data_IF_726935685296
#
_entry.id   IF_726935685296
#
_cell.length_a   1.000
_cell.length_b   1.000
_cell.length_c   1.000
_cell.angle_alpha   90.00
_cell.angle_beta   90.00
_cell.angle_gamma   90.00
#
_symmetry.space_group_name_H-M   'P 1'
#
loop_
_entity.id
_entity.type
_entity.pdbx_description
1 polymer ?
#
# COMPACT_ATOMS: atom_id res chain seq x y z
N UNK A 1 -36.35 -35.42 74.77
CA UNK A 1 -36.90 -36.61 74.69
C UNK A 1 -35.20 -37.12 73.78
N UNK A 2 -35.02 -38.87 74.45
CA UNK A 2 -34.20 -39.22 74.14
C UNK A 2 -34.85 -40.42 73.38
N UNK A 3 -33.92 -41.70 73.00
CA UNK A 3 -32.82 -41.84 72.23
C UNK A 3 -32.43 -43.13 71.21
N UNK A 4 -31.61 -42.95 70.39
CA UNK A 4 -30.98 -44.17 70.14
C UNK A 4 -31.51 -45.37 70.08
N UNK A 5 -31.46 -46.55 68.94
CA UNK A 5 -30.58 -47.60 68.90
C UNK A 5 -30.85 -48.82 67.55
N UNK A 6 -30.44 -49.28 67.41
CA UNK A 6 -29.71 -50.20 65.89
C UNK A 6 -30.70 -51.65 65.54
N UNK A 7 -30.24 -52.51 65.07
CA UNK A 7 -30.19 -54.25 64.82
C UNK A 7 -31.21 -54.51 63.54
N UNK A 8 -31.43 -55.30 62.89
CA UNK A 8 -30.07 -56.36 62.22
C UNK A 8 -30.33 -56.97 60.56
N UNK A 9 -29.61 -57.20 59.97
CA UNK A 9 -29.59 -58.06 59.12
C UNK A 9 -29.90 -59.47 59.55
N UNK A 10 -30.03 -60.62 58.05
CA UNK A 10 -29.45 -61.11 58.17
C UNK A 10 -29.19 -61.49 56.06
N UNK A 11 -27.68 -62.05 56.05
CA UNK A 11 -26.83 -62.46 54.92
C UNK A 11 -27.32 -63.32 53.93
N UNK A 12 -27.15 -63.89 52.40
CA UNK A 12 -26.97 -64.21 51.75
C UNK A 12 -26.54 -64.10 50.30
N UNK A 13 -25.22 -63.88 50.59
CA UNK A 13 -24.01 -63.96 49.24
C UNK A 13 -24.02 -64.81 48.25
N UNK A 14 -23.83 -65.15 46.85
CA UNK A 14 -22.49 -64.65 46.86
C UNK A 14 -22.20 -63.84 44.76
N UNK A 15 -21.12 -62.91 44.89
CA UNK A 15 -20.64 -62.77 43.69
C UNK A 15 -19.98 -63.41 42.59
N UNK A 16 -20.25 -63.27 41.22
CA UNK A 16 -18.92 -63.61 41.00
C UNK A 16 -19.13 -61.99 39.96
N UNK A 17 -17.27 -61.96 39.60
CA UNK A 17 -16.69 -60.73 38.94
C UNK A 17 -16.51 -60.73 37.00
N UNK A 18 -16.50 -59.37 37.21
CA UNK A 18 -15.56 -58.79 35.76
C UNK A 18 -16.14 -60.02 34.01
N UNK A 19 -16.65 -59.29 33.41
CA UNK A 19 -15.60 -59.29 32.36
C UNK A 19 -15.97 -58.20 31.17
N UNK A 20 -14.58 -58.07 30.74
CA UNK A 20 -14.41 -56.42 29.66
C UNK A 20 -15.00 -56.86 28.22
N UNK A 21 -14.68 -55.82 27.49
CA UNK A 21 -14.54 -55.88 25.77
C UNK A 21 -15.70 -56.21 24.94
N UNK A 22 -16.40 -55.04 24.70
CA UNK A 22 -17.57 -54.92 23.64
C UNK A 22 -17.55 -53.83 22.99
N UNK A 23 -17.43 -54.01 21.54
CA UNK A 23 -17.12 -52.57 20.63
C UNK A 23 -18.17 -51.40 20.51
N UNK A 24 -17.55 -51.08 20.37
CA UNK A 24 -18.29 -49.21 20.44
C UNK A 24 -19.23 -49.12 19.23
N UNK A 25 -20.53 -48.97 19.03
CA UNK A 25 -21.08 -49.26 17.54
C UNK A 25 -20.35 -47.65 16.86
N UNK A 26 -19.63 -47.80 15.64
CA UNK A 26 -19.46 -47.06 14.53
C UNK A 26 -20.14 -46.29 14.22
N UNK A 27 -20.55 -45.03 14.73
CA UNK A 27 -21.54 -44.03 13.78
C UNK A 27 -20.87 -43.37 13.07
N UNK A 28 -20.39 -43.88 11.44
CA UNK A 28 -20.00 -43.07 10.38
C UNK A 28 -21.12 -42.48 10.23
N UNK A 29 -20.95 -40.65 10.25
CA UNK A 29 -22.00 -39.95 9.79
C UNK A 29 -21.97 -40.03 7.81
N UNK A 30 -23.04 -40.74 7.38
CA UNK A 30 -23.26 -40.98 6.02
C UNK A 30 -22.80 -39.65 5.07
N UNK A 31 -22.45 -39.88 4.12
CA UNK A 31 -21.74 -39.10 2.75
C UNK A 31 -22.60 -37.55 2.91
N UNK A 32 -21.97 -36.80 3.40
CA UNK A 32 -22.44 -34.99 2.41
C UNK A 32 -21.72 -35.04 1.49
N UNK A 33 -22.13 -35.55 0.57
CA UNK A 33 -21.84 -34.95 -1.02
C UNK A 33 -22.06 -33.70 -1.32
N UNK A 34 -21.44 -32.72 -1.00
CA UNK A 34 -21.06 -31.50 -1.19
C UNK A 34 -21.10 -31.23 -3.13
N UNK A 35 -22.33 -31.40 -3.50
CA UNK A 35 -22.86 -30.97 -4.66
C UNK A 35 -23.19 -29.48 -5.14
N UNK A 36 -21.71 -28.86 -5.77
CA UNK A 36 -21.84 -28.03 -6.37
C UNK A 36 -20.78 -27.07 -6.18
N UNK A 37 -19.62 -26.54 -6.08
CA UNK A 37 -18.47 -25.53 -5.92
C UNK A 37 -19.67 -24.30 -5.78
N UNK A 38 -19.52 -23.38 -4.64
CA UNK A 38 -20.03 -22.21 -3.83
C UNK A 38 -19.93 -21.09 -4.88
N UNK A 39 -18.50 -21.03 -5.82
CA UNK A 39 -17.97 -20.35 -6.47
C UNK A 39 -17.08 -20.79 -7.68
N UNK A 40 -18.19 -20.38 -8.84
CA UNK A 40 -17.89 -21.03 -10.13
C UNK A 40 -16.78 -19.91 -10.70
N UNK A 41 -15.29 -19.86 -10.46
CA UNK A 41 -14.56 -18.91 -10.73
C UNK A 41 -13.99 -19.19 -12.14
N UNK A 42 -14.44 -18.32 -13.58
CA UNK A 42 -13.89 -18.82 -14.15
C UNK A 42 -12.46 -17.89 -14.40
N UNK A 43 -11.85 -18.42 -15.38
CA UNK A 43 -10.43 -17.85 -15.23
C UNK A 43 -10.57 -17.11 -16.61
N UNK A 44 -10.96 -15.09 -16.48
CA UNK A 44 -11.00 -14.43 -17.33
C UNK A 44 -9.81 -13.60 -17.21
N UNK A 45 -10.22 -13.15 -18.33
CA UNK A 45 -8.52 -12.20 -18.24
C UNK A 45 -9.26 -10.65 -19.81
N UNK A 46 -9.62 -9.66 -19.43
CA UNK A 46 -10.37 -8.46 -20.08
C UNK A 46 -9.59 -7.44 -19.40
N UNK A 47 -9.43 -6.59 -20.17
CA UNK A 47 -8.85 -5.11 -19.67
C UNK A 47 -9.73 -4.45 -20.73
N UNK A 48 -10.22 -3.00 -20.27
CA UNK A 48 -10.49 -1.92 -21.38
C UNK A 48 -9.43 -1.22 -22.15
N UNK A 49 -9.72 -0.94 -23.44
CA UNK A 49 -8.58 0.13 -23.90
C UNK A 49 -8.73 1.10 -23.39
N UNK A 50 -9.31 1.66 -23.34
CA UNK A 50 -9.50 2.96 -22.54
C UNK A 50 -10.02 3.40 -20.87
N UNK A 51 -9.79 3.26 -20.31
CA UNK A 51 -9.85 3.63 -18.64
C UNK A 51 -10.95 5.46 -18.70
N UNK A 52 -10.68 6.32 -19.84
CA UNK A 52 -11.18 7.42 -19.40
C UNK A 52 -12.23 7.60 -21.28
N UNK A 53 -13.41 8.19 -21.38
CA UNK A 53 -14.67 8.81 -22.33
C UNK A 53 -14.63 9.56 -22.02
N UNK A 54 -13.79 10.92 -22.57
CA UNK A 54 -14.55 12.36 -22.04
C UNK A 54 -14.46 12.54 -20.18
N UNK A 55 -15.80 12.84 -19.78
CA UNK A 55 -16.39 12.59 -18.25
C UNK A 55 -16.55 11.39 -17.90
N UNK A 56 -16.40 10.37 -18.41
CA UNK A 56 -17.19 8.88 -18.24
C UNK A 56 -15.47 7.85 -17.67
N UNK A 57 -15.26 7.41 -16.80
CA UNK A 57 -13.99 6.95 -16.29
C UNK A 57 -14.45 5.68 -15.58
N UNK A 58 -13.58 4.54 -16.41
CA UNK A 58 -13.83 3.05 -15.72
C UNK A 58 -12.56 2.43 -14.69
N UNK A 59 -13.28 2.43 -13.22
CA UNK A 59 -12.35 1.93 -12.47
C UNK A 59 -12.57 0.06 -11.96
N UNK A 60 -11.54 -0.50 -11.28
CA UNK A 60 -11.55 -2.06 -10.68
C UNK A 60 -12.54 -3.09 -11.97
N UNK A 61 -13.62 -3.95 -11.70
CA UNK A 61 -13.70 -5.23 -12.42
C UNK A 61 -14.67 -4.28 -13.81
N UNK A 62 -15.18 -3.24 -13.41
CA UNK A 62 -15.63 -2.15 -14.91
C UNK A 62 -14.46 -2.07 -16.32
N UNK A 63 -13.17 -1.70 -15.43
CA UNK A 63 -12.22 -2.02 -15.95
C UNK A 63 -11.45 -2.86 -16.55
N UNK A 64 -11.34 -3.97 -15.72
CA UNK A 64 -9.98 -4.88 -15.74
C UNK A 64 -10.95 -5.93 -14.88
N UNK A 65 -10.84 -7.41 -15.40
CA UNK A 65 -11.03 -8.97 -15.16
C UNK A 65 -10.24 -9.58 -14.91
N UNK A 66 -9.42 -10.60 -13.97
CA UNK A 66 -8.31 -11.05 -14.38
C UNK A 66 -9.03 -12.05 -13.24
N UNK A 67 -8.27 -13.32 -13.40
CA UNK A 67 -8.41 -14.93 -12.18
C UNK A 67 -7.64 -14.34 -11.08
N UNK A 68 -8.66 -14.98 -9.69
CA UNK A 68 -8.18 -14.10 -8.61
C UNK A 68 -6.67 -15.47 -8.12
N UNK A 69 -5.80 -15.37 -8.98
CA UNK A 69 -4.66 -15.65 -8.51
C UNK A 69 -4.24 -14.26 -7.62
N UNK A 70 -3.55 -14.88 -6.46
CA UNK A 70 -2.50 -14.04 -5.25
C UNK A 70 -3.70 -13.10 -4.69
N UNK A 71 -5.02 -12.71 -4.66
CA UNK A 71 -5.69 -11.82 -4.55
C UNK A 71 -5.69 -10.52 -4.74
N UNK A 72 -5.53 -9.93 -6.24
CA UNK A 72 -5.16 -8.91 -6.45
C UNK A 72 -6.27 -7.96 -6.61
N UNK A 73 -7.38 -8.90 -7.43
CA UNK A 73 -8.74 -7.74 -8.07
C UNK A 73 -8.89 -6.79 -7.21
N UNK A 74 -9.84 -6.89 -5.70
CA UNK A 74 -10.10 -5.73 -4.66
C UNK A 74 -8.81 -5.01 -4.77
N UNK A 75 -7.92 -5.05 -4.41
CA UNK A 75 -6.77 -3.78 -3.96
C UNK A 75 -6.34 -3.36 -5.22
N UNK A 76 -6.68 -3.79 -6.31
CA UNK A 76 -6.12 -3.27 -8.14
C UNK A 76 -7.27 -2.44 -8.43
N UNK A 77 -8.65 -2.91 -8.00
CA UNK A 77 -9.93 -1.56 -7.75
C UNK A 77 -9.67 -0.63 -7.16
N UNK A 78 -9.35 -0.88 -5.97
CA UNK A 78 -9.32 0.51 -4.68
C UNK A 78 -8.03 1.26 -5.24
N UNK A 79 -6.77 1.04 -5.17
CA UNK A 79 -6.05 1.84 -5.90
C UNK A 79 -6.69 2.56 -7.00
N UNK A 80 -7.09 1.85 -8.15
CA UNK A 80 -7.96 3.03 -9.29
C UNK A 80 -8.53 3.98 -8.67
N UNK A 81 -9.48 3.67 -7.53
CA UNK A 81 -10.18 4.73 -6.93
C UNK A 81 -9.95 5.83 -6.11
N UNK A 82 -8.68 4.86 -5.28
CA UNK A 82 -7.89 5.89 -4.75
C UNK A 82 -6.93 7.22 -5.80
N UNK A 83 -6.37 6.90 -6.87
CA UNK A 83 -5.29 7.30 -7.92
C UNK A 83 -5.98 8.33 -8.65
N UNK A 84 -7.79 8.07 -9.03
CA UNK A 84 -8.49 9.11 -9.77
C UNK A 84 -9.72 9.98 -8.78
N UNK A 85 -9.89 9.53 -7.44
CA UNK A 85 -10.36 9.95 -6.54
C UNK A 85 -10.01 11.41 -6.70
N UNK A 86 -8.40 11.48 -6.17
CA UNK A 86 -7.46 12.94 -5.73
C UNK A 86 -7.73 13.68 -7.10
N UNK A 87 -8.04 13.44 -7.96
CA UNK A 87 -7.55 13.79 -9.48
C UNK A 87 -9.24 14.69 -9.54
N UNK A 88 -9.68 13.79 -9.61
CA UNK A 88 -11.24 14.62 -9.63
C UNK A 88 -11.44 15.67 -8.68
N UNK A 89 -11.05 15.50 -8.01
CA UNK A 89 -11.60 16.14 -6.74
C UNK A 89 -10.13 17.91 -6.88
N UNK A 90 -9.23 17.55 -7.18
CA UNK A 90 -8.47 18.47 -7.47
C UNK A 90 -8.98 19.27 -8.75
N UNK A 91 -9.58 19.26 -9.57
CA UNK A 91 -9.93 19.28 -11.05
C UNK A 91 -11.36 20.04 -10.53
N UNK A 92 -11.95 19.35 -10.09
CA UNK A 92 -13.74 20.65 -9.32
C UNK A 92 -13.21 21.66 -8.54
N UNK A 93 -12.26 21.51 -7.27
CA UNK A 93 -11.96 22.50 -6.87
C UNK A 93 -11.48 23.28 -7.31
N UNK A 94 -10.67 22.89 -8.74
CA UNK A 94 -9.87 24.14 -9.64
C UNK A 94 -8.56 24.59 -9.43
N UNK A 95 -8.20 23.39 -8.54
CA UNK A 95 -6.35 23.67 -8.45
C UNK A 95 -5.50 23.01 -9.39
N UNK A 96 -5.89 22.12 -10.17
CA UNK A 96 -5.36 21.59 -11.14
C UNK A 96 -6.03 21.30 -12.08
N UNK A 97 -5.17 21.08 -13.27
CA UNK A 97 -6.40 21.22 -14.93
C UNK A 97 -6.60 20.01 -15.04
N UNK A 98 -7.86 19.99 -15.99
CA UNK A 98 -8.57 18.55 -16.27
C UNK A 98 -7.50 17.54 -17.16
N UNK A 99 -5.93 18.44 -17.86
CA UNK A 99 -5.35 17.53 -18.55
C UNK A 99 -4.81 16.50 -17.18
N UNK A 100 -4.63 17.04 -16.00
CA UNK A 100 -4.48 15.95 -15.06
C UNK A 100 -4.87 14.79 -15.09
N UNK A 101 -6.47 14.25 -15.68
CA UNK A 101 -7.48 13.56 -15.57
C UNK A 101 -6.84 12.42 -16.53
N UNK A 102 -5.70 12.47 -17.50
CA UNK A 102 -5.39 11.60 -18.81
C UNK A 102 -4.54 11.38 -18.13
N UNK A 103 -3.71 11.17 -16.79
CA UNK A 103 -2.61 10.86 -16.53
C UNK A 103 -3.14 9.46 -15.51
N UNK A 104 -4.72 9.34 -15.36
CA UNK A 104 -5.65 8.37 -15.06
C UNK A 104 -5.42 7.18 -15.94
N UNK A 105 -5.77 6.87 -17.12
CA UNK A 105 -5.04 6.45 -18.00
C UNK A 105 -3.59 5.71 -18.22
N UNK A 106 -2.45 6.68 -18.60
CA UNK A 106 -1.28 6.65 -18.47
C UNK A 106 -0.94 5.95 -17.23
N UNK A 107 -1.15 6.11 -16.16
CA UNK A 107 -0.95 5.45 -14.52
C UNK A 107 -1.51 3.60 -14.51
N UNK A 108 -2.85 3.83 -14.74
CA UNK A 108 -3.64 2.91 -13.81
C UNK A 108 -4.00 2.16 -14.70
N UNK A 109 -4.21 2.36 -16.39
CA UNK A 109 -4.34 1.18 -17.73
C UNK A 109 -2.93 0.32 -17.90
N UNK A 110 -1.85 0.67 -17.49
CA UNK A 110 -0.45 -0.12 -17.69
C UNK A 110 0.07 -0.74 -15.67
N UNK A 111 -0.53 -0.30 -14.78
CA UNK A 111 -0.39 -1.45 -13.80
C UNK A 111 -1.32 -2.37 -14.06
N UNK A 112 -2.86 -2.05 -14.28
CA UNK A 112 -3.48 -3.18 -14.92
C UNK A 112 -3.40 -4.29 -15.44
N UNK A 113 -2.78 -3.58 -16.45
CA UNK A 113 -2.13 -4.64 -17.75
C UNK A 113 -1.05 -5.51 -17.31
N UNK A 114 -0.46 -4.86 -16.40
CA UNK A 114 0.86 -5.85 -15.28
C UNK A 114 -0.10 -6.83 -14.68
N UNK A 115 -0.44 -6.96 -13.85
CA UNK A 115 -1.42 -7.52 -13.07
C UNK A 115 -2.31 -8.49 -13.68
N UNK A 116 -3.11 -8.07 -14.62
CA UNK A 116 -3.52 -9.24 -15.35
C UNK A 116 -2.67 -9.99 -15.70
N UNK A 117 -1.86 -9.57 -16.32
CA UNK A 117 -0.69 -10.78 -17.32
C UNK A 117 0.16 -11.44 -16.23
N UNK A 118 0.39 -10.96 -14.87
CA UNK A 118 0.53 -11.37 -13.62
C UNK A 118 -0.03 -12.81 -13.36
N UNK A 119 -1.08 -12.45 -13.37
CA UNK A 119 -2.56 -13.46 -12.38
C UNK A 119 -2.79 -14.00 -13.15
N UNK A 120 -2.77 -14.13 -14.71
CA UNK A 120 -3.06 -14.77 -15.48
C UNK A 120 -1.81 -16.03 -15.68
N UNK A 121 -0.50 -15.79 -15.89
CA UNK A 121 0.51 -16.45 -16.36
C UNK A 121 0.68 -17.47 -14.82
N UNK A 122 0.70 -17.05 -13.61
CA UNK A 122 0.22 -17.68 -12.24
C UNK A 122 -0.56 -18.85 -12.48
N UNK A 123 -1.84 -18.52 -12.44
CA UNK A 123 -2.98 -19.32 -12.81
C UNK A 123 -2.34 -20.15 -13.77
N UNK A 124 -1.96 -20.69 -14.69
CA UNK A 124 -1.56 -21.27 -15.88
C UNK A 124 -0.09 -21.70 -15.28
N UNK A 125 0.76 -21.47 -14.75
CA UNK A 125 1.19 -22.10 -14.39
C UNK A 125 1.17 -23.36 -13.04
N UNK A 126 0.19 -22.74 -12.43
CA UNK A 126 -0.26 -23.51 -11.33
C UNK A 126 -1.55 -24.63 -11.59
N UNK A 127 -2.01 -24.62 -13.07
CA UNK A 127 -2.76 -25.72 -13.14
C UNK A 127 -2.20 -26.30 -14.45
N UNK A 128 -0.72 -26.60 -14.86
CA UNK A 128 -0.05 -27.35 -15.77
C UNK A 128 0.03 -29.07 -14.76
N UNK A 129 -0.71 -29.92 -15.46
CA UNK A 129 -1.07 -31.49 -14.82
C UNK A 129 -0.67 -32.35 -15.90
N UNK A 130 0.44 -33.03 -15.45
CA UNK A 130 1.12 -33.91 -16.38
C UNK A 130 2.13 -33.07 -17.57
N UNK A 131 2.13 -31.85 -17.64
CA UNK A 131 3.30 -31.06 -18.59
C UNK A 131 4.52 -31.59 -17.54
N UNK A 132 5.70 -31.63 -18.60
CA UNK A 132 7.06 -31.59 -18.41
C UNK A 132 7.45 -30.43 -17.56
N UNK A 133 6.62 -29.04 -18.29
CA UNK A 133 7.25 -27.64 -17.42
C UNK A 133 7.09 -27.94 -16.09
N UNK A 134 6.02 -28.26 -15.25
CA UNK A 134 6.08 -28.73 -14.17
C UNK A 134 7.44 -29.11 -13.22
N UNK A 135 7.83 -29.75 -13.51
CA UNK A 135 9.14 -29.80 -12.89
C UNK A 135 10.34 -28.40 -12.73
N UNK A 136 10.19 -27.76 -13.93
CA UNK A 136 10.66 -25.98 -14.21
C UNK A 136 9.92 -25.32 -12.97
N UNK A 137 8.50 -25.39 -13.31
CA UNK A 137 8.12 -24.61 -11.97
C UNK A 137 8.16 -25.15 -10.39
N UNK A 138 8.53 -26.73 -10.40
CA UNK A 138 8.66 -26.19 -8.83
C UNK A 138 9.68 -26.51 -8.69
N UNK A 139 10.82 -26.42 -9.49
CA UNK A 139 12.35 -26.03 -9.38
C UNK A 139 12.45 -24.59 -9.29
N UNK A 140 11.94 -23.58 -10.08
CA UNK A 140 11.90 -22.02 -9.78
C UNK A 140 10.92 -21.99 -8.47
N UNK A 141 10.39 -22.58 -7.67
CA UNK A 141 9.32 -22.52 -6.72
C UNK A 141 10.28 -22.99 -5.53
N UNK A 142 10.86 -23.58 -5.49
CA UNK A 142 11.71 -24.51 -4.01
C UNK A 142 13.20 -23.64 -4.51
N UNK A 143 13.78 -22.77 -5.66
CA UNK A 143 14.37 -21.99 -5.30
C UNK A 143 13.95 -20.31 -4.82
N UNK A 144 12.99 -20.22 -5.05
CA UNK A 144 12.07 -18.65 -4.52
C UNK A 144 12.22 -19.20 -3.06
N UNK A 145 11.48 -20.38 -2.55
CA UNK A 145 11.06 -20.31 -1.15
C UNK A 145 12.89 -20.59 0.28
N UNK A 146 13.69 -20.80 -1.00
CA UNK A 146 15.00 -21.11 -0.31
C UNK A 146 15.33 -19.18 -0.24
N UNK A 147 15.32 -18.58 -0.65
CA UNK A 147 15.81 -17.19 -0.87
C UNK A 147 14.88 -16.17 -0.10
N UNK A 148 15.76 -16.19 0.88
CA UNK A 148 14.90 -14.80 2.07
C UNK A 148 14.57 -13.71 0.45
N UNK A 149 16.10 -13.26 -0.06
CA UNK A 149 15.66 -11.92 -0.55
C UNK A 149 14.97 -12.10 -1.99
N UNK A 150 14.24 -13.47 -2.51
CA UNK A 150 13.22 -13.71 -3.36
C UNK A 150 12.15 -13.45 -2.86
N UNK A 151 12.07 -14.06 -1.78
CA UNK A 151 10.80 -13.86 -0.85
C UNK A 151 10.28 -12.59 -0.42
N UNK A 152 11.23 -11.66 -0.48
CA UNK A 152 10.83 -10.29 0.52
C UNK A 152 10.40 -9.74 -1.16
N UNK A 153 10.92 -9.74 -2.43
CA UNK A 153 11.27 -9.20 -3.61
C UNK A 153 9.56 -9.34 -4.25
N UNK A 154 9.21 -10.97 -3.97
CA UNK A 154 8.03 -11.08 -4.30
C UNK A 154 6.69 -11.06 -3.60
N UNK A 155 7.04 -10.87 -2.25
CA UNK A 155 6.30 -10.47 -1.34
C UNK A 155 5.57 -8.79 -1.47
N UNK A 156 6.55 -8.43 -1.84
CA UNK A 156 6.87 -6.55 -2.29
C UNK A 156 6.15 -6.68 -3.52
N UNK A 157 5.79 -7.24 -4.42
CA UNK A 157 5.32 -7.37 -5.82
C UNK A 157 4.29 -7.57 -5.48
N UNK A 158 3.83 -8.70 -4.55
CA UNK A 158 2.35 -8.97 -4.51
C UNK A 158 1.24 -8.57 -3.33
N UNK A 159 1.91 -7.25 -2.62
CA UNK A 159 1.45 -6.63 -1.97
C UNK A 159 1.07 -4.78 -3.15
N UNK A 160 1.54 -4.89 -3.77
CA UNK A 160 0.68 -3.80 -4.74
C UNK A 160 1.76 -2.83 -4.69
N UNK A 161 2.74 -2.42 -3.25
CA UNK A 161 3.67 -1.16 -3.15
C UNK A 161 4.72 -1.18 -3.79
N UNK A 162 5.19 -2.11 -5.12
CA UNK A 162 5.96 -1.98 -5.87
C UNK A 162 5.57 -0.98 -7.38
N UNK A 163 4.36 -0.75 -7.24
CA UNK A 163 3.90 -0.13 -8.23
C UNK A 163 4.63 1.42 -8.04
N UNK A 164 4.68 1.94 -9.50
CA UNK A 164 5.43 3.08 -9.82
C UNK A 164 5.01 3.60 -11.31
N UNK A 165 4.96 4.63 -11.17
CA UNK A 165 4.02 5.79 -12.53
C UNK A 165 5.44 6.42 -12.87
N UNK A 166 6.88 6.15 -12.86
CA UNK A 166 7.62 6.37 -13.78
C UNK A 166 7.58 6.59 -15.34
N UNK A 167 7.75 7.74 -15.69
CA UNK A 167 7.30 7.67 -17.25
C UNK A 167 6.44 8.31 -17.56
N UNK A 168 5.62 8.30 -16.49
CA UNK A 168 4.15 9.30 -16.94
C UNK A 168 3.79 10.62 -16.86
N UNK A 169 3.56 11.38 -17.57
CA UNK A 169 3.08 12.63 -17.12
C UNK A 169 2.96 13.34 -16.16
N UNK A 170 3.44 14.60 -15.46
CA UNK A 170 3.31 14.80 -14.56
C UNK A 170 4.47 14.30 -12.82
N UNK A 171 5.01 13.65 -13.75
CA UNK A 171 6.21 13.18 -12.66
C UNK A 171 7.65 14.14 -12.93
N UNK A 172 8.28 14.03 -11.71
CA UNK A 172 9.78 14.21 -12.16
C UNK A 172 10.93 13.61 -11.07
N UNK A 173 11.83 13.16 -11.63
CA UNK A 173 13.07 12.63 -10.75
C UNK A 173 14.15 13.27 -11.31
N UNK A 174 14.88 13.00 -10.00
CA UNK A 174 16.69 13.05 -9.66
C UNK A 174 17.27 11.84 -9.80
N UNK A 175 18.27 11.82 -9.92
CA UNK A 175 19.80 11.13 -9.88
C UNK A 175 19.81 10.41 -8.59
N UNK A 176 19.56 9.06 -8.36
CA UNK A 176 19.87 8.55 -7.03
C UNK A 176 18.47 8.67 -6.33
N UNK A 177 18.67 7.99 -5.15
CA UNK A 177 17.33 7.49 -4.14
C UNK A 177 16.00 7.55 -4.69
N UNK A 178 14.74 8.04 -4.33
CA UNK A 178 13.77 8.15 -4.76
C UNK A 178 13.44 9.12 -5.98
N UNK A 179 12.37 8.83 -6.63
CA UNK A 179 12.24 9.30 -8.15
C UNK A 179 10.94 9.64 -7.86
N UNK A 180 10.48 10.90 -8.51
CA UNK A 180 9.26 10.85 -8.97
C UNK A 180 8.67 9.33 -9.44
N UNK A 181 7.02 9.32 -9.55
CA UNK A 181 6.52 8.15 -9.70
C UNK A 181 6.64 6.78 -8.89
N UNK A 182 7.32 6.94 -7.65
CA UNK A 182 7.65 6.05 -6.77
C UNK A 182 6.48 6.09 -5.26
N UNK A 183 6.40 5.41 -4.98
CA UNK A 183 5.71 4.94 -4.04
C UNK A 183 6.31 5.43 -2.90
N UNK A 184 5.83 6.71 -1.99
CA UNK A 184 7.07 7.46 -0.51
C UNK A 184 6.48 6.24 -0.03
N UNK A 185 8.08 5.84 0.44
CA UNK A 185 8.05 5.41 1.57
C UNK A 185 7.73 5.37 2.94
N UNK A 186 7.46 4.59 4.36
CA UNK A 186 6.42 5.32 5.13
C UNK A 186 7.76 5.08 6.45
N UNK A 187 8.62 5.94 6.67
CA UNK A 187 9.24 6.00 8.04
C UNK A 187 8.11 6.06 9.39
N UNK A 188 8.47 6.32 10.63
CA UNK A 188 8.16 6.47 11.62
C UNK A 188 8.51 7.43 11.90
N UNK A 189 8.32 8.85 12.24
CA UNK A 189 8.68 10.23 12.39
C UNK A 189 8.29 10.37 13.21
N UNK A 190 8.77 12.04 14.33
CA UNK A 190 8.15 12.49 14.88
C UNK A 190 7.51 13.65 15.08
N UNK A 191 6.45 13.83 14.92
CA UNK A 191 5.41 15.35 14.31
C UNK A 191 5.84 16.15 15.63
N UNK A 192 6.32 17.39 15.52
CA UNK A 192 6.75 18.80 16.14
C UNK A 192 5.90 19.85 16.35
N UNK A 193 4.52 19.26 15.57
CA UNK A 193 3.30 20.05 15.88
C UNK A 193 2.01 19.24 16.99
N UNK A 194 2.05 17.52 16.87
CA UNK A 194 1.45 17.05 17.59
C UNK A 194 2.45 16.11 18.77
N UNK A 195 3.04 16.67 18.70
CA UNK A 195 4.17 15.89 19.53
C UNK A 195 4.01 14.46 19.77
N UNK A 196 4.11 13.85 18.50
CA UNK A 196 3.63 12.35 18.49
C UNK A 196 4.63 11.65 17.24
N UNK A 197 5.29 10.67 17.77
CA UNK A 197 5.91 9.59 16.90
C UNK A 197 4.81 8.86 16.46
N UNK A 198 4.75 9.29 15.09
CA UNK A 198 3.91 8.25 13.97
C UNK A 198 4.15 7.75 12.87
N UNK A 199 3.65 7.00 11.93
CA UNK A 199 4.05 6.41 10.53
C UNK A 199 4.07 7.90 9.52
N UNK A 200 4.68 8.20 8.91
CA UNK A 200 4.16 9.31 7.64
C UNK A 200 3.13 9.27 7.21
N UNK A 201 3.00 8.66 6.82
CA UNK A 201 1.59 8.18 5.76
C UNK A 201 0.03 9.21 6.51
N UNK A 202 -0.14 8.45 8.08
CA UNK A 202 -0.75 8.99 8.73
C UNK A 202 -0.71 10.60 9.14
N UNK A 203 0.31 10.95 8.90
CA UNK A 203 0.67 12.56 8.94
C UNK A 203 0.82 13.60 8.28
N UNK A 204 0.19 13.14 6.87
CA UNK A 204 0.06 13.92 5.42
C UNK A 204 -1.20 14.00 4.90
N UNK A 205 -1.74 15.38 4.68
CA UNK A 205 -3.12 15.00 3.93
C UNK A 205 -3.46 14.27 2.93
N UNK A 206 -4.72 14.08 2.51
CA UNK A 206 -5.51 12.87 1.68
C UNK A 206 -6.30 13.63 0.37
N UNK A 207 -6.30 15.12 0.68
CA UNK A 207 -7.28 15.70 0.07
C UNK A 207 -6.30 16.81 -0.43
N UNK A 208 -4.77 17.47 -0.64
CA UNK A 208 -3.93 18.27 -1.09
C UNK A 208 -2.67 17.51 -1.23
N UNK A 209 -1.82 18.13 -2.14
CA UNK A 209 -0.36 17.69 -2.25
C UNK A 209 0.39 18.53 -1.02
N UNK A 210 1.22 17.66 -0.46
CA UNK A 210 2.62 17.70 0.34
C UNK A 210 3.81 18.10 -0.19
N UNK A 211 4.17 19.50 0.21
CA UNK A 211 5.98 19.22 -0.50
C UNK A 211 6.74 19.13 1.15
N UNK A 212 7.17 17.88 1.17
CA UNK A 212 8.10 17.44 1.81
C UNK A 212 9.51 18.45 1.76
N UNK A 213 10.24 18.83 2.31
CA UNK A 213 11.74 19.81 2.03
C UNK A 213 12.44 18.83 3.02
N UNK A 214 13.50 17.68 2.58
CA UNK A 214 14.34 17.46 3.03
C UNK A 214 15.89 17.93 3.37
N UNK A 215 15.60 18.31 4.92
CA UNK A 215 17.28 19.10 5.23
C UNK A 215 17.98 18.62 6.32
N UNK A 216 19.08 17.82 5.94
CA UNK A 216 19.61 17.11 6.85
C UNK A 216 20.84 18.18 7.84
N UNK A 217 21.12 18.78 7.41
CA UNK A 217 21.96 19.88 8.09
C UNK A 217 21.33 21.84 7.60
N UNK A 218 21.92 22.35 8.89
CA UNK A 218 21.51 23.87 8.72
C UNK A 218 21.71 24.53 7.23
N UNK A 219 21.31 25.48 6.60
CA UNK A 219 21.47 25.88 4.98
C UNK A 219 20.39 27.04 4.62
N UNK A 220 21.63 28.01 4.91
CA UNK A 220 20.47 29.73 5.18
C UNK A 220 20.14 29.75 3.44
N UNK A 221 20.25 29.22 2.65
CA UNK A 221 20.02 29.01 1.22
C UNK A 221 18.63 28.40 1.09
N UNK A 222 18.97 27.24 1.78
CA UNK A 222 17.29 26.63 2.18
C UNK A 222 16.17 27.18 2.71
N UNK A 223 16.69 28.07 3.81
CA UNK A 223 16.03 28.48 4.76
C UNK A 223 15.08 29.83 3.92
N UNK A 224 15.62 30.55 3.26
CA UNK A 224 15.42 31.27 2.09
C UNK A 224 14.45 30.86 0.95
N UNK A 225 14.73 29.99 0.66
CA UNK A 225 13.78 29.10 -0.28
C UNK A 225 12.42 28.66 0.11
N UNK A 226 12.70 28.52 1.60
CA UNK A 226 11.45 27.66 2.61
C UNK A 226 10.46 29.35 2.60
N UNK A 227 11.11 30.06 3.03
CA UNK A 227 10.20 31.75 2.87
C UNK A 227 9.20 31.90 2.15
N UNK A 228 10.09 32.20 0.85
CA UNK A 228 9.73 32.18 -0.72
C UNK A 228 8.78 31.14 -1.10
N UNK A 229 8.88 29.62 -0.89
CA UNK A 229 7.74 28.83 -1.20
C UNK A 229 6.56 28.94 -0.45
N UNK A 230 6.51 29.05 0.87
CA UNK A 230 5.34 29.55 1.55
C UNK A 230 4.70 30.74 1.20
N UNK A 231 5.02 31.53 0.90
CA UNK A 231 4.08 32.94 0.68
C UNK A 231 3.92 32.37 -0.46
N UNK A 232 4.57 31.89 -1.70
CA UNK A 232 4.11 31.51 -2.97
C UNK A 232 3.39 30.61 -3.18
N UNK A 233 3.08 29.52 -2.35
CA UNK A 233 2.19 28.44 -2.08
C UNK A 233 0.78 28.90 -1.70
N UNK A 234 1.20 29.57 -0.79
CA UNK A 234 0.23 30.52 -0.08
C UNK A 234 -1.02 31.37 -1.06
N UNK A 235 -0.47 32.38 -1.65
CA UNK A 235 -1.35 32.94 -3.46
C UNK A 235 -1.10 31.83 -4.36
N UNK A 236 -1.00 31.01 -5.18
CA UNK A 236 -0.67 30.61 -6.27
C UNK A 236 -1.96 29.28 -5.76
N UNK A 237 -1.56 28.51 -4.86
CA UNK A 237 -2.24 27.09 -4.78
C UNK A 237 -3.23 27.25 -2.87
N UNK A 238 -3.35 28.22 -2.88
CA UNK A 238 -4.16 28.31 -1.41
C UNK A 238 -4.99 27.17 -0.75
N UNK A 239 -4.37 26.61 0.26
CA UNK A 239 -4.81 24.98 0.73
C UNK A 239 -4.31 23.68 -0.28
N UNK A 240 -4.23 23.81 -1.46
CA UNK A 240 -3.85 22.86 -2.36
C UNK A 240 -2.36 22.42 -1.90
N UNK A 241 -1.77 23.09 -1.52
CA UNK A 241 -0.31 22.24 -1.08
C UNK A 241 -0.13 22.41 0.38
N UNK A 242 0.30 21.71 1.09
CA UNK A 242 1.12 21.63 2.97
C UNK A 242 2.53 21.20 2.59
N UNK A 243 3.05 22.25 3.27
CA UNK A 243 4.71 22.42 2.92
C UNK A 243 4.88 21.52 4.71
N UNK A 244 5.96 20.89 4.42
CA UNK A 244 6.69 20.13 5.80
C UNK A 244 8.15 19.85 5.83
N UNK A 245 8.40 20.23 7.28
CA UNK A 245 9.91 20.20 6.91
C UNK A 245 10.35 18.82 7.26
N UNK A 246 11.34 17.99 6.95
CA UNK A 246 12.20 17.08 7.32
C UNK A 246 13.43 16.92 7.76
N UNK A 247 13.46 16.89 8.66
CA UNK A 247 15.01 17.09 9.37
C UNK A 247 15.45 16.41 10.18
N UNK A 248 16.97 15.73 10.52
CA UNK A 248 17.06 14.74 11.78
C UNK A 248 17.51 15.65 12.96
N UNK A 249 17.50 17.52 13.00
CA UNK A 249 17.70 18.11 14.21
C UNK A 249 17.18 19.31 14.15
N UNK A 250 16.86 19.59 15.26
CA UNK A 250 16.12 20.73 15.65
C UNK A 250 16.55 21.68 15.63
N UNK A 251 17.85 22.39 15.31
CA UNK A 251 18.74 23.32 15.01
C UNK A 251 18.40 23.88 13.71
N UNK A 252 17.76 22.76 12.52
CA UNK A 252 17.39 23.21 11.12
C UNK A 252 16.12 23.86 11.56
N UNK A 253 15.56 23.10 12.36
CA UNK A 253 13.96 23.53 12.30
C UNK A 253 14.03 25.00 12.79
N UNK A 254 14.65 25.54 14.41
CA UNK A 254 15.27 26.68 14.68
C UNK A 254 15.53 27.61 13.86
N UNK A 255 16.22 27.75 12.77
CA UNK A 255 16.62 28.72 11.44
C UNK A 255 15.46 28.79 10.95
N UNK A 256 14.42 27.94 10.66
CA UNK A 256 13.12 28.62 9.64
C UNK A 256 12.46 29.59 10.40
N UNK A 257 12.36 30.77 9.88
CA UNK A 257 11.31 31.41 10.67
C UNK A 257 9.47 31.50 10.38
N UNK A 258 9.75 30.67 8.85
CA UNK A 258 7.98 30.62 8.66
C UNK A 258 7.52 29.32 9.96
N UNK A 259 5.82 29.53 9.91
CA UNK A 259 5.92 28.32 11.13
C UNK A 259 5.62 27.35 10.16
N UNK A 260 6.54 26.16 9.90
CA UNK A 260 6.05 25.07 9.13
C UNK A 260 6.11 24.36 9.92
N UNK A 261 5.22 22.92 9.80
CA UNK A 261 5.01 22.08 10.75
C UNK A 261 6.41 20.89 10.10
N UNK A 262 6.89 20.62 11.53
CA UNK A 262 8.35 19.75 11.17
C UNK A 262 8.41 18.01 11.82
N UNK A 263 9.03 17.82 10.79
CA UNK A 263 8.86 15.80 10.70
C UNK A 263 10.41 15.75 11.44
N UNK A 264 10.46 15.20 12.66
CA UNK A 264 12.18 14.97 13.04
C UNK A 264 12.26 13.85 12.75
N UNK A 265 13.48 13.24 11.97
CA UNK A 265 14.09 11.88 11.56
C UNK A 265 14.88 12.02 12.69
N UNK A 266 14.86 11.03 14.20
CA UNK A 266 15.90 11.25 15.23
C UNK A 266 16.37 10.19 14.87
N UNK A 267 16.00 9.05 13.95
CA UNK A 267 16.37 7.48 13.95
C UNK A 267 17.14 7.81 12.48
N UNK A 268 17.53 8.60 11.82
CA UNK A 268 17.85 8.71 10.41
C UNK A 268 17.17 7.78 9.39
N UNK A 269 15.86 7.00 10.00
CA UNK A 269 15.49 6.08 8.86
C UNK A 269 14.85 6.87 7.43
N UNK A 270 14.75 7.68 7.61
CA UNK A 270 13.80 9.08 6.23
C UNK A 270 15.06 9.18 5.52
N UNK A 271 16.33 9.47 6.40
CA UNK A 271 17.41 9.52 5.64
C UNK A 271 18.09 8.83 4.71
N UNK A 272 18.14 7.37 5.74
CA UNK A 272 18.50 6.56 5.02
C UNK A 272 17.10 6.06 3.76
N UNK A 273 16.38 5.81 4.14
CA UNK A 273 15.05 5.29 3.20
C UNK A 273 15.09 5.89 1.54
N UNK A 274 15.40 7.45 2.18
CA UNK A 274 15.05 8.20 0.80
C UNK A 274 16.44 8.67 0.26
N UNK A 275 17.60 8.05 0.68
CA UNK A 275 18.90 8.67 0.22
C UNK A 275 18.95 10.34 0.20
N UNK A 276 18.16 10.74 1.04
CA UNK A 276 17.88 12.32 1.19
C UNK A 276 19.25 13.39 1.14
N UNK A 277 19.96 13.71 0.56
CA UNK A 277 20.44 15.18 1.17
C UNK A 277 19.71 16.17 0.87
N UNK A 278 19.65 17.41 0.87
CA UNK A 278 18.91 18.62 0.83
C UNK A 278 18.02 18.64 -0.28
N UNK A 279 16.75 18.40 -0.52
CA UNK A 279 16.23 17.74 -1.63
C UNK A 279 14.87 18.69 -1.49
N UNK A 280 13.92 18.54 -2.48
CA UNK A 280 12.37 18.51 -2.23
C UNK A 280 11.40 17.35 -2.90
N UNK A 281 10.45 17.08 -2.11
CA UNK A 281 9.38 15.84 -2.70
C UNK A 281 7.67 16.57 -2.94
N UNK A 282 7.65 16.36 -4.01
CA UNK A 282 6.05 16.49 -3.94
C UNK A 282 4.91 15.58 -3.87
N UNK A 283 4.52 15.24 -2.65
CA UNK A 283 3.86 14.22 -2.20
C UNK A 283 2.30 14.16 -2.44
N UNK A 284 1.81 13.41 -3.59
CA UNK A 284 0.53 13.33 -4.33
C UNK A 284 -0.64 13.15 -3.32
N UNK A 285 -1.74 13.31 -3.02
CA UNK A 285 -2.92 12.41 -2.27
C UNK A 285 -2.92 11.15 -2.21
N UNK A 286 -2.23 10.12 -3.36
CA UNK A 286 -2.43 8.86 -3.16
C UNK A 286 -1.03 8.86 -2.66
N UNK A 287 -0.65 9.23 -2.09
CA UNK A 287 0.76 8.80 -1.63
C UNK A 287 2.18 8.26 -2.82
N UNK A 288 2.17 8.71 -3.52
CA UNK A 288 2.94 9.14 -4.60
C UNK A 288 4.01 10.10 -4.74
N UNK A 289 5.30 10.01 -5.22
CA UNK A 289 5.96 11.44 -5.77
C UNK A 289 5.55 11.68 -6.96
N UNK A 290 5.56 12.73 -6.80
CA UNK A 290 5.44 13.41 -8.02
C UNK A 290 6.36 14.12 -8.57
N UNK A 291 7.33 14.86 -7.68
CA UNK A 291 8.33 14.99 -7.72
C UNK A 291 9.59 14.82 -6.74
N UNK A 292 10.56 14.41 -7.59
CA UNK A 292 11.85 14.62 -6.57
C UNK A 292 13.44 15.29 -7.13
N UNK A 293 13.51 16.33 -6.34
CA UNK A 293 14.81 16.87 -6.95
C UNK A 293 15.18 17.72 -5.88
N UNK A 294 15.81 18.78 -6.51
CA UNK A 294 16.45 20.22 -5.47
C UNK A 294 15.43 21.04 -4.86
N UNK A 295 15.48 21.65 -4.10
CA UNK A 295 14.53 22.53 -3.40
C UNK A 295 14.27 23.98 -3.93
N UNK A 296 14.24 23.82 -5.19
CA UNK A 296 14.08 24.77 -6.24
C UNK A 296 12.70 25.78 -6.12
N UNK A 297 12.59 26.68 -5.84
CA UNK A 297 10.80 27.19 -6.23
C UNK A 297 10.65 27.16 -7.42
N UNK A 298 11.16 27.71 -8.69
CA UNK A 298 10.45 27.49 -9.77
C UNK A 298 10.71 26.07 -10.20
N UNK A 299 11.29 25.09 -9.63
CA UNK A 299 11.53 23.73 -10.14
C UNK A 299 9.94 23.17 -9.92
N UNK A 300 9.95 23.39 -8.37
CA UNK A 300 8.43 23.08 -7.69
C UNK A 300 7.00 23.57 -8.54
N UNK A 301 7.19 24.87 -8.67
CA UNK A 301 6.23 25.45 -8.85
C UNK A 301 5.78 24.95 -10.76
N UNK A 302 7.17 24.97 -11.60
CA UNK A 302 6.77 24.34 -12.75
C UNK A 302 5.57 23.23 -12.77
N UNK A 303 6.14 21.89 -11.78
CA UNK A 303 5.69 20.75 -11.88
C UNK A 303 4.14 21.04 -10.95
N UNK A 304 3.82 21.65 -10.14
CA UNK A 304 2.36 21.74 -9.39
C UNK A 304 1.48 22.99 -10.37
N UNK A 305 2.34 23.59 -11.79
CA UNK A 305 1.69 24.05 -12.64
C UNK A 305 0.75 22.85 -13.65
N UNK A 306 1.63 21.93 -13.38
CA UNK A 306 1.68 20.84 -15.09
C UNK A 306 2.48 21.25 -16.29
N UNK A 307 3.12 22.02 -16.09
CA UNK A 307 3.54 22.92 -17.22
C UNK A 307 5.65 21.99 -17.26
#
# INVERSE_FOLDING_TARGET
MHPNHRRHRPAGTPHPQRRAGGPVPDRHPRHHRIHRPVLDLHLARKQANSYRAGRVFLAGDAAHVHTPFGGQGLNLGVADAINLGWKLAAVIAGWAPTALLDSYQAERHRIGRQVVRFTHLGAAAMLLRGDPRRHLRDLVLSGLQASTPARQLLAHRLSQLAHSYRGTAGVTGRKGGLHGGDRLPDPTLFDGSTHQTQRLHDQLATDRHTLLLAAPKPDPTLTTQINRLVDTLARRWPGAVELRLLTPAWQVAQAVRAPVPVLLDRGRSAQQLYEAGTAAFVIRPDRHIGYAGPPEPNRIERHLSGR
#
